data_IF_912395916053
#
_entry.id   IF_912395916053
#
_cell.length_a   1.000
_cell.length_b   1.000
_cell.length_c   1.000
_cell.angle_alpha   90.00
_cell.angle_beta   90.00
_cell.angle_gamma   90.00
#
_symmetry.space_group_name_H-M   'P 1'
#
loop_
_entity.id
_entity.type
_entity.pdbx_description
1 polymer ?
#
# COMPACT_ATOMS: atom_id res chain seq x y z
N UNK A 1 14.08 -17.71 16.70
CA UNK A 1 12.74 -17.22 17.34
C UNK A 1 13.27 -15.34 17.64
N UNK A 2 14.43 -15.25 17.52
CA UNK A 2 15.18 -13.67 17.90
C UNK A 2 14.44 -12.82 16.66
N UNK A 3 14.60 -13.07 15.51
CA UNK A 3 14.16 -12.45 14.41
C UNK A 3 12.33 -11.85 14.61
N UNK A 4 11.50 -13.14 15.19
CA UNK A 4 10.14 -12.67 15.21
C UNK A 4 9.82 -12.08 16.86
N UNK A 5 10.72 -12.25 17.90
CA UNK A 5 10.27 -11.35 18.58
C UNK A 5 10.59 -10.19 18.30
N UNK A 6 11.43 -9.45 17.65
CA UNK A 6 12.22 -8.38 17.44
C UNK A 6 10.82 -7.49 16.83
N UNK A 7 9.89 -8.01 15.88
CA UNK A 7 8.55 -7.70 15.34
C UNK A 7 8.38 -6.48 16.22
N UNK A 8 7.62 -6.73 17.37
CA UNK A 8 7.13 -5.73 18.36
C UNK A 8 7.76 -4.01 18.24
N UNK A 9 9.06 -4.75 18.59
CA UNK A 9 9.95 -3.04 18.77
C UNK A 9 10.08 -2.72 17.26
N UNK A 10 10.10 -3.31 16.11
CA UNK A 10 9.83 -2.87 14.93
C UNK A 10 8.72 -1.79 14.67
N UNK A 11 7.65 -2.49 15.09
CA UNK A 11 6.46 -1.89 15.24
C UNK A 11 6.25 -0.65 15.79
N UNK A 12 6.92 -0.64 16.80
CA UNK A 12 6.97 0.63 18.06
C UNK A 12 7.85 1.26 17.45
N UNK A 13 8.73 0.98 16.49
CA UNK A 13 9.87 2.18 16.22
C UNK A 13 8.99 2.87 14.70
N UNK A 14 7.74 2.19 14.23
CA UNK A 14 7.08 2.44 12.88
C UNK A 14 6.31 3.63 13.90
N UNK A 15 5.47 3.34 14.52
CA UNK A 15 4.31 4.09 15.31
C UNK A 15 5.44 5.24 15.91
N UNK A 16 6.49 5.48 16.21
CA UNK A 16 7.08 6.59 16.63
C UNK A 16 7.91 7.28 15.64
N UNK A 17 8.16 6.94 14.88
CA UNK A 17 8.85 7.52 13.91
C UNK A 17 8.03 7.58 12.19
N UNK A 18 6.95 6.86 11.64
CA UNK A 18 6.16 7.10 10.65
C UNK A 18 5.15 7.99 10.28
N UNK A 19 4.51 8.58 9.88
CA UNK A 19 3.19 9.27 9.60
C UNK A 19 2.41 8.41 10.11
N UNK A 20 1.21 9.18 10.47
CA UNK A 20 0.00 8.10 10.85
C UNK A 20 -0.68 7.65 9.49
N UNK A 21 -1.33 6.36 9.90
CA UNK A 21 -1.67 5.54 9.04
C UNK A 21 -0.88 4.43 7.90
N UNK A 22 0.10 5.04 7.74
CA UNK A 22 1.36 4.23 7.35
C UNK A 22 0.90 2.47 7.31
N UNK A 23 0.55 2.07 6.05
CA UNK A 23 0.26 0.41 5.85
C UNK A 23 1.38 -0.54 6.29
N UNK A 24 0.85 -1.33 7.03
CA UNK A 24 1.58 -2.38 7.14
C UNK A 24 1.18 -3.81 7.06
N UNK A 25 2.63 -5.00 6.89
CA UNK A 25 2.05 -6.10 6.48
C UNK A 25 3.56 -6.67 6.91
N UNK A 26 2.56 -7.80 7.40
CA UNK A 26 4.00 -8.90 8.32
C UNK A 26 4.55 -9.83 7.35
N UNK A 27 5.45 -10.20 6.87
CA UNK A 27 6.16 -11.01 5.75
C UNK A 27 7.21 -11.93 6.77
N UNK A 28 6.45 -13.13 6.52
CA UNK A 28 7.51 -14.31 6.95
C UNK A 28 8.31 -15.16 5.90
N UNK A 29 9.58 -14.33 5.69
CA UNK A 29 10.10 -14.89 4.97
C UNK A 29 11.33 -16.16 4.92
N UNK A 30 11.93 -16.54 3.63
CA UNK A 30 12.28 -18.08 4.03
C UNK A 30 11.65 -19.29 4.13
N UNK A 31 10.22 -19.42 3.84
CA UNK A 31 9.07 -20.26 4.11
C UNK A 31 9.68 -21.69 3.01
N UNK A 32 10.65 -22.13 2.30
CA UNK A 32 11.39 -22.53 1.76
C UNK A 32 12.23 -23.98 3.10
N UNK A 33 12.45 -22.83 3.94
CA UNK A 33 13.00 -23.94 5.19
C UNK A 33 12.51 -24.50 5.99
N UNK A 34 11.33 -25.00 5.76
CA UNK A 34 10.37 -25.58 6.79
C UNK A 34 11.15 -26.65 8.03
N UNK A 35 12.58 -27.36 7.61
CA UNK A 35 13.32 -28.24 8.43
C UNK A 35 13.99 -27.02 9.90
N UNK A 36 13.94 -26.44 8.96
CA UNK A 36 14.49 -24.78 10.47
C UNK A 36 13.65 -23.74 10.96
N UNK A 37 12.20 -23.94 10.10
CA UNK A 37 11.05 -23.29 10.80
C UNK A 37 11.16 -23.46 12.56
N UNK A 38 11.29 -22.37 13.06
CA UNK A 38 10.68 -21.95 14.47
C UNK A 38 9.99 -21.25 14.88
N UNK A 39 8.82 -20.92 14.03
CA UNK A 39 7.44 -20.08 13.75
C UNK A 39 6.64 -20.74 13.08
N UNK A 40 5.90 -21.39 13.83
CA UNK A 40 4.24 -21.65 13.23
C UNK A 40 4.18 -20.93 12.30
N UNK A 41 3.36 -20.99 11.06
CA UNK A 41 1.87 -19.97 10.12
C UNK A 41 1.17 -19.59 11.05
N UNK A 42 0.55 -20.75 11.91
CA UNK A 42 -0.65 -20.30 12.73
C UNK A 42 -0.53 -19.21 13.75
N UNK A 43 1.15 -19.34 14.52
CA UNK A 43 1.56 -18.55 15.20
C UNK A 43 1.42 -16.64 14.67
N UNK A 44 2.29 -17.08 13.84
CA UNK A 44 2.75 -15.94 13.47
C UNK A 44 1.65 -15.25 12.52
N UNK A 45 0.35 -15.74 12.09
CA UNK A 45 -0.77 -15.32 11.78
C UNK A 45 -1.66 -14.78 13.01
N UNK A 46 -1.73 -15.58 13.86
CA UNK A 46 -2.48 -15.14 15.09
C UNK A 46 -1.88 -13.47 15.64
N UNK A 47 -0.30 -13.56 15.78
CA UNK A 47 0.27 -12.51 16.39
C UNK A 47 -0.20 -11.10 15.25
N UNK A 48 -0.22 -11.63 14.29
CA UNK A 48 -0.67 -10.55 13.10
C UNK A 48 -2.18 -9.76 13.03
N UNK A 49 -2.82 -10.51 12.97
CA UNK A 49 -4.67 -10.76 13.23
C UNK A 49 -4.42 -10.03 14.72
N UNK A 50 -3.89 -10.16 15.37
CA UNK A 50 -4.16 -9.70 16.83
C UNK A 50 -3.78 -7.92 17.01
N UNK A 51 -2.32 -7.66 15.59
CA UNK A 51 -1.92 -6.24 15.76
C UNK A 51 -3.12 -5.63 14.22
N UNK A 52 -3.83 -6.05 13.25
CA UNK A 52 -4.53 -5.69 12.56
C UNK A 52 -4.03 -5.80 11.20
N UNK A 53 -2.66 -6.45 11.07
CA UNK A 53 -2.28 -6.38 9.97
C UNK A 53 -2.12 -7.47 9.41
N UNK A 54 -1.91 -7.39 7.82
CA UNK A 54 -2.04 -8.81 7.19
C UNK A 54 -1.01 -9.49 7.24
N UNK A 55 -0.79 -10.80 6.99
CA UNK A 55 0.07 -11.61 7.45
C UNK A 55 0.20 -12.26 5.80
N UNK A 56 1.79 -12.95 5.35
CA UNK A 56 2.15 -13.69 4.53
C UNK A 56 3.74 -14.20 4.29
N UNK A 57 3.54 -15.45 4.02
CA UNK A 57 4.89 -15.94 4.10
C UNK A 57 5.85 -16.56 2.70
N UNK A 58 6.72 -16.16 2.52
CA UNK A 58 7.67 -15.69 1.20
C UNK A 58 8.67 -16.22 1.45
N UNK A 59 9.34 -16.75 -0.13
CA UNK A 59 10.92 -17.50 -0.49
C UNK A 59 11.06 -16.34 -1.31
N UNK A 60 12.25 -15.40 -0.65
CA UNK A 60 12.95 -14.79 -1.76
C UNK A 60 14.04 -15.78 -2.56
N UNK A 61 13.78 -17.02 -2.01
CA UNK A 61 14.91 -18.24 -2.71
C UNK A 61 13.77 -18.70 -3.69
N UNK A 62 13.08 -18.95 -3.82
CA UNK A 62 11.95 -19.92 -4.49
C UNK A 62 10.66 -18.92 -5.60
N UNK A 63 11.39 -17.39 -5.48
CA UNK A 63 10.70 -16.36 -5.91
C UNK A 63 9.11 -16.26 -5.12
N UNK A 64 8.55 -17.54 -4.30
CA UNK A 64 7.10 -17.82 -3.75
C UNK A 64 6.79 -16.33 -2.63
N UNK A 65 5.87 -15.72 -3.47
CA UNK A 65 4.87 -15.34 -2.89
C UNK A 65 5.25 -13.83 -2.75
N UNK A 66 6.48 -13.26 -2.93
CA UNK A 66 7.28 -11.63 -2.89
C UNK A 66 6.83 -10.93 -4.07
N UNK A 67 5.63 -11.40 -5.23
CA UNK A 67 5.13 -10.55 -6.10
C UNK A 67 3.91 -10.06 -5.23
N UNK A 68 3.24 -10.99 -4.57
CA UNK A 68 1.51 -11.28 -3.86
C UNK A 68 1.92 -10.36 -2.89
N UNK A 69 3.31 -10.20 -2.11
CA UNK A 69 3.61 -9.46 -0.62
C UNK A 69 3.03 -8.27 -1.15
N UNK A 70 4.30 -7.62 -2.45
CA UNK A 70 4.09 -5.84 -2.95
C UNK A 70 2.68 -5.92 -3.65
N UNK A 71 1.75 -6.68 -4.32
CA UNK A 71 0.77 -6.25 -4.81
C UNK A 71 -0.31 -6.04 -3.55
N UNK A 72 -0.48 -6.71 -2.78
CA UNK A 72 -0.68 -6.85 -1.34
C UNK A 72 -0.51 -4.91 -0.80
N UNK A 73 0.36 -4.59 -0.80
CA UNK A 73 0.56 -3.83 -0.02
C UNK A 73 0.45 -2.54 -1.20
N UNK A 74 0.56 -2.32 -2.64
CA UNK A 74 0.46 -1.34 -3.80
C UNK A 74 -1.42 -1.16 -3.50
N UNK A 75 -2.27 -2.30 -3.26
CA UNK A 75 -3.20 -2.21 -3.44
C UNK A 75 -3.71 -1.66 -2.20
N UNK A 76 -3.51 -1.74 -0.53
CA UNK A 76 -3.97 -1.03 0.20
C UNK A 76 -3.76 0.30 0.53
N UNK A 77 -2.41 0.23 -0.39
CA UNK A 77 -2.05 2.15 -0.67
C UNK A 77 -2.73 2.68 -1.32
N UNK A 78 -4.04 2.43 -2.32
CA UNK A 78 -4.43 3.07 -3.70
C UNK A 78 -5.69 2.52 -2.81
N UNK A 79 -6.30 1.61 -2.35
CA UNK A 79 -7.91 1.64 -1.32
C UNK A 79 -7.56 2.89 -0.68
N UNK A 80 -6.62 3.14 0.49
CA UNK A 80 -6.73 4.20 1.16
C UNK A 80 -6.94 5.35 0.20
N UNK A 81 -5.76 5.95 -0.49
CA UNK A 81 -5.52 6.81 -1.51
C UNK A 81 -7.03 7.39 -2.17
N UNK A 82 -7.77 6.17 -3.06
CA UNK A 82 -9.21 6.47 -3.37
C UNK A 82 -10.54 6.81 -2.53
N UNK A 83 -10.02 6.68 -1.31
CA UNK A 83 -11.08 7.05 -0.40
C UNK A 83 -10.64 8.82 0.17
N UNK A 84 -9.26 9.02 0.15
CA UNK A 84 -9.06 10.11 0.35
C UNK A 84 -9.59 11.49 -0.87
N UNK A 85 -10.01 11.03 -1.93
CA UNK A 85 -10.34 12.14 -2.78
C UNK A 85 -11.84 12.11 -3.58
N UNK A 86 -12.85 11.51 -2.81
CA UNK A 86 -14.12 12.34 -2.54
C UNK A 86 -14.77 13.02 -2.03
N UNK A 87 -13.24 14.55 -1.53
CA UNK A 87 -13.70 15.68 -1.69
C UNK A 87 -14.44 16.23 -3.15
N UNK A 88 -15.96 15.92 -3.25
CA UNK A 88 -16.89 16.37 -3.84
C UNK A 88 -16.26 17.76 -4.41
N UNK A 89 -15.47 18.11 -5.30
CA UNK A 89 -15.22 19.13 -6.04
C UNK A 89 -16.22 19.34 -7.08
N UNK A 90 -17.06 20.63 -7.23
CA UNK A 90 -18.17 20.79 -8.05
C UNK A 90 -17.48 20.52 -9.02
N UNK A 91 -18.10 19.48 -10.49
CA UNK A 91 -18.06 19.72 -11.69
C UNK A 91 -18.03 20.75 -12.33
N UNK A 92 -16.68 21.69 -12.99
CA UNK A 92 -16.81 22.83 -13.31
C UNK A 92 -17.49 22.33 -14.98
N UNK A 93 -18.79 22.39 -15.49
CA UNK A 93 -19.33 22.53 -16.83
C UNK A 93 -18.00 23.09 -17.72
N UNK A 94 -17.72 22.71 -18.56
CA UNK A 94 -17.05 23.71 -19.27
C UNK A 94 -17.85 23.40 -20.39
N UNK A 95 -18.55 24.31 -20.50
CA UNK A 95 -19.33 24.88 -22.12
C UNK A 95 -18.96 24.68 -23.18
N UNK A 96 -19.62 24.09 -24.44
CA UNK A 96 -18.74 24.16 -25.47
C UNK A 96 -18.70 25.64 -26.02
N UNK A 97 -17.07 25.70 -26.78
CA UNK A 97 -16.98 26.49 -27.30
C UNK A 97 -18.14 27.01 -28.98
N UNK A 98 -18.55 28.03 -28.21
CA UNK A 98 -19.05 28.98 -29.76
C UNK A 98 -17.76 28.96 -31.26
N UNK A 99 -18.21 29.03 -31.59
CA UNK A 99 -16.98 29.24 -33.28
C UNK A 99 -17.41 30.67 -33.44
N UNK A 100 -16.47 31.35 -33.72
CA UNK A 100 -15.74 32.73 -34.04
C UNK A 100 -16.21 32.35 -35.39
N UNK A 101 -16.77 33.82 -35.89
CA UNK A 101 -16.99 33.40 -37.62
C UNK A 101 -16.01 34.27 -37.77
N UNK A 102 -15.49 34.29 -38.99
CA UNK A 102 -14.00 35.32 -38.95
C UNK A 102 -14.97 36.50 -40.00
N UNK A 103 -14.89 37.63 -39.45
CA UNK A 103 -15.65 38.33 -40.64
C UNK A 103 -14.11 39.59 -40.63
N UNK A 104 -13.67 39.94 -41.34
CA UNK A 104 -12.26 40.93 -41.76
C UNK A 104 -12.58 42.04 -41.07
N UNK A 105 -11.20 42.69 -40.60
CA UNK A 105 -10.90 43.97 -40.33
C UNK A 105 -9.71 43.90 -39.18
N UNK A 106 -9.03 44.47 -39.65
CA UNK A 106 -7.76 45.49 -39.10
C UNK A 106 -7.27 45.46 -38.10
N UNK A 107 -5.69 44.66 -38.10
CA UNK A 107 -4.84 45.85 -37.09
C UNK A 107 -4.59 46.40 -35.91
N UNK A 108 -4.35 45.57 -35.00
CA UNK A 108 -3.71 46.17 -34.30
C UNK A 108 -2.62 45.22 -33.43
N UNK A 109 -1.39 46.51 -33.28
CA UNK A 109 -0.29 46.89 -31.82
C UNK A 109 0.02 45.71 -31.32
#
# INVERSE_FOLDING_TARGET
MDSFNNVKQWLQEIDRYATQGVNKLLVGNKSDMEDKKVVEYTVAKEFADSLGIPFLETSAKNASNVEQAFLTMARQIKERMGTATVNNKPTVQVGQGQGVQSNSGSSCC
#
